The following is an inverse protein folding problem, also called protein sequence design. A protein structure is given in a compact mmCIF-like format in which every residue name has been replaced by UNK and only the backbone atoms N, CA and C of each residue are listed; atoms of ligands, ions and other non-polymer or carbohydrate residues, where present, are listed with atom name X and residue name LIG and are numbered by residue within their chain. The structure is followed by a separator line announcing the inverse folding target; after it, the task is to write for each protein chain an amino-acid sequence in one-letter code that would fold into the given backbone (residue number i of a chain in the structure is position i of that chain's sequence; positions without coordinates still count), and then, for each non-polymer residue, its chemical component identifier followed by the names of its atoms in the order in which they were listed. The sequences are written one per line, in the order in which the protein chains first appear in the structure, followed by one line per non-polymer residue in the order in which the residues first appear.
data_IF_138023887576
#
_entry.id   IF_138023887576
#
_cell.length_a   1.000
_cell.length_b   1.000
_cell.length_c   1.000
_cell.angle_alpha   90.00
_cell.angle_beta   90.00
_cell.angle_gamma   90.00
#
_symmetry.space_group_name_H-M   'P 1'
#
loop_
_entity.id
_entity.type
_entity.pdbx_description
1 polymer ?
#
# COMPACT_ATOMS: atom_id res chain seq x y z
N UNK A 1 48.13 -22.74 -19.58
CA UNK A 1 47.38 -21.30 -19.05
C UNK A 1 45.91 -21.22 -19.15
N UNK A 2 45.57 -22.12 -19.76
CA UNK A 2 44.24 -22.06 -20.41
C UNK A 2 42.65 -22.59 -19.19
N UNK A 3 43.22 -23.40 -18.19
CA UNK A 3 42.44 -23.36 -16.87
C UNK A 3 41.96 -22.46 -16.39
N UNK A 4 42.75 -21.71 -16.06
CA UNK A 4 42.86 -20.42 -14.99
C UNK A 4 42.24 -18.93 -15.77
N UNK A 5 42.21 -19.28 -17.25
CA UNK A 5 41.36 -18.20 -17.46
C UNK A 5 39.85 -18.84 -17.52
N UNK A 6 39.72 -19.74 -17.77
CA UNK A 6 38.01 -20.19 -17.76
C UNK A 6 37.62 -20.24 -16.53
N UNK A 7 38.70 -20.49 -14.88
CA UNK A 7 38.13 -20.23 -13.80
C UNK A 7 37.78 -18.89 -13.51
N UNK A 8 38.71 -17.90 -13.88
CA UNK A 8 38.31 -15.88 -13.89
C UNK A 8 37.24 -16.37 -14.82
N UNK A 9 36.82 -16.57 -15.89
CA UNK A 9 35.70 -16.47 -16.56
C UNK A 9 34.33 -16.29 -15.88
N UNK A 10 34.35 -18.16 -15.12
CA UNK A 10 33.20 -18.11 -14.44
C UNK A 10 33.05 -17.62 -13.25
N UNK A 11 34.39 -16.74 -12.58
CA UNK A 11 33.89 -16.31 -11.28
C UNK A 11 33.47 -14.89 -11.71
N UNK A 12 33.80 -14.29 -12.29
CA UNK A 12 33.20 -12.96 -13.22
C UNK A 12 31.75 -13.17 -13.64
N UNK A 13 31.48 -14.32 -14.42
CA UNK A 13 29.87 -14.48 -14.53
C UNK A 13 28.93 -14.66 -13.42
N UNK A 14 29.80 -15.35 -12.34
CA UNK A 14 28.83 -15.17 -10.75
C UNK A 14 28.87 -14.13 -10.09
N UNK A 15 29.43 -13.53 -10.14
CA UNK A 15 29.50 -12.02 -9.82
C UNK A 15 28.24 -10.82 -10.24
N UNK A 16 28.43 -11.32 -11.68
CA UNK A 16 27.21 -11.02 -12.55
C UNK A 16 26.02 -11.23 -12.21
N UNK A 17 25.59 -12.65 -12.19
CA UNK A 17 24.60 -13.75 -12.18
C UNK A 17 24.08 -13.03 -11.21
N UNK A 18 24.91 -12.62 -9.51
CA UNK A 18 24.17 -11.84 -8.44
C UNK A 18 24.34 -11.05 -8.54
N UNK A 19 24.85 -9.74 -9.09
CA UNK A 19 24.13 -8.74 -9.15
C UNK A 19 22.65 -8.74 -9.72
N UNK A 20 22.75 -9.32 -11.00
CA UNK A 20 21.15 -9.38 -11.60
C UNK A 20 19.99 -10.20 -11.00
N UNK A 21 20.41 -11.28 -10.21
CA UNK A 21 19.37 -11.80 -9.10
C UNK A 21 19.31 -10.66 -7.97
N UNK A 22 19.78 -9.82 -7.41
CA UNK A 22 19.92 -8.68 -6.62
C UNK A 22 19.09 -7.29 -7.12
N UNK A 23 19.44 -7.36 -8.47
CA UNK A 23 18.32 -6.28 -9.26
C UNK A 23 17.09 -6.64 -9.39
N UNK A 24 16.76 -8.12 -9.90
CA UNK A 24 15.37 -8.46 -10.33
C UNK A 24 14.92 -8.81 -8.76
N UNK A 25 15.18 -8.90 -7.76
CA UNK A 25 14.78 -8.68 -6.57
C UNK A 25 14.48 -7.34 -6.30
N UNK A 26 15.06 -6.00 -6.31
CA UNK A 26 14.76 -4.97 -5.92
C UNK A 26 13.24 -4.30 -6.73
N UNK A 27 13.60 -4.79 -7.84
CA UNK A 27 12.27 -4.53 -9.09
C UNK A 27 10.85 -5.21 -8.72
N UNK A 28 10.92 -6.61 -7.96
CA UNK A 28 10.15 -7.36 -7.08
C UNK A 28 9.05 -6.75 -6.08
N UNK A 29 10.07 -5.99 -5.27
CA UNK A 29 10.25 -5.70 -3.88
C UNK A 29 9.52 -4.14 -3.60
N UNK A 30 10.04 -3.31 -4.58
CA UNK A 30 9.44 -1.89 -5.11
C UNK A 30 8.03 -2.25 -5.33
N UNK A 31 6.82 -1.91 -4.19
CA UNK A 31 5.70 -1.65 -4.20
C UNK A 31 5.95 -0.14 -3.87
N UNK A 32 5.48 0.85 -4.19
CA UNK A 32 5.63 1.88 -4.50
C UNK A 32 4.84 2.58 -2.86
N UNK A 33 6.11 2.76 -1.98
CA UNK A 33 6.00 2.92 -0.60
C UNK A 33 5.05 4.53 -0.59
N UNK A 34 3.78 4.54 -0.18
CA UNK A 34 3.17 5.82 -0.16
C UNK A 34 3.80 7.11 0.82
N UNK A 35 4.34 8.29 0.11
CA UNK A 35 4.94 9.13 1.18
C UNK A 35 3.49 9.54 2.10
N UNK A 36 4.32 10.28 3.37
CA UNK A 36 3.73 10.29 4.70
C UNK A 36 3.00 8.86 5.18
N UNK A 37 3.34 7.92 5.02
CA UNK A 37 3.07 6.71 5.88
C UNK A 37 4.10 5.79 6.52
N UNK A 38 3.41 5.74 7.65
CA UNK A 38 4.22 5.03 8.58
C UNK A 38 3.88 3.37 8.64
N UNK A 39 4.55 2.58 7.83
CA UNK A 39 4.39 1.16 7.47
C UNK A 39 4.99 0.49 8.39
N UNK A 40 3.59 -0.96 8.85
CA UNK A 40 4.24 -1.54 9.77
C UNK A 40 5.14 -2.64 8.95
N UNK A 41 6.46 -2.74 10.02
CA UNK A 41 7.64 -3.77 9.80
C UNK A 41 6.65 -5.61 9.23
N UNK A 42 5.40 -5.83 10.57
CA UNK A 42 5.00 -7.05 10.59
C UNK A 42 3.46 -6.81 10.10
N UNK A 43 2.58 -7.47 9.86
CA UNK A 43 1.13 -8.19 9.51
C UNK A 43 0.72 -7.39 10.40
N UNK A 44 -0.03 -6.35 9.53
CA UNK A 44 -0.94 -5.73 10.50
C UNK A 44 -2.38 -6.14 10.49
N UNK A 45 -3.16 -5.63 11.37
CA UNK A 45 -4.68 -6.25 11.51
C UNK A 45 -5.50 -6.02 10.22
N UNK A 46 -6.36 -7.06 10.46
CA UNK A 46 -7.54 -6.90 8.86
C UNK A 46 -8.75 -5.97 10.13
N UNK A 47 -9.40 -5.76 8.91
CA UNK A 47 -10.49 -4.47 9.38
C UNK A 47 -11.71 -5.48 9.15
N UNK A 48 -12.16 -5.38 10.13
CA UNK A 48 -13.47 -5.77 10.21
C UNK A 48 -14.79 -5.06 9.02
N UNK A 49 -14.26 -4.10 8.64
CA UNK A 49 -15.37 -3.18 7.82
C UNK A 49 -15.32 -3.99 6.12
N UNK A 50 -16.51 -3.86 5.85
CA UNK A 50 -16.75 -4.15 4.75
C UNK A 50 -16.69 -3.69 3.02
N UNK A 51 -17.07 -1.94 3.74
CA UNK A 51 -16.88 -0.82 2.71
C UNK A 51 -16.22 0.42 3.60
N UNK A 52 -15.64 1.26 2.30
CA UNK A 52 -15.19 2.49 2.95
C UNK A 52 -15.86 3.28 2.01
N UNK A 53 -16.11 4.55 2.15
CA UNK A 53 -17.23 5.65 1.30
C UNK A 53 -15.60 6.72 1.24
N UNK A 54 -15.34 7.32 0.23
CA UNK A 54 -14.10 7.95 -0.51
C UNK A 54 -14.73 9.46 -0.05
N UNK A 55 -13.92 10.16 0.98
CA UNK A 55 -14.48 11.55 0.93
C UNK A 55 -13.25 12.21 0.22
N UNK A 56 -12.53 11.82 0.16
CA UNK A 56 -10.96 12.78 -0.98
C UNK A 56 -10.39 11.87 -1.56
N UNK A 57 -10.29 11.94 -2.87
CA UNK A 57 -9.01 11.44 -3.43
C UNK A 57 -7.62 12.68 -3.42
N UNK A 58 -6.72 12.07 -3.16
CA UNK A 58 -5.16 12.86 -2.35
C UNK A 58 -4.59 12.99 -3.90
N UNK A 59 -3.67 13.74 -4.20
CA UNK A 59 -2.77 13.84 -5.79
C UNK A 59 -2.09 12.95 -5.90
N UNK A 60 -1.59 11.83 -4.92
CA UNK A 60 -0.84 10.74 -4.97
C UNK A 60 -1.73 9.25 -5.44
N UNK A 61 -3.18 9.88 -5.74
CA UNK A 61 -4.24 9.09 -5.87
C UNK A 61 -4.70 8.00 -4.84
N UNK A 62 -4.21 7.68 -3.73
CA UNK A 62 -4.59 7.38 -2.36
C UNK A 62 -5.52 8.25 -2.49
N UNK A 63 -6.71 7.53 -1.14
CA UNK A 63 -8.19 8.22 -0.76
C UNK A 63 -8.07 8.54 0.90
N UNK A 64 -8.28 9.49 1.24
CA UNK A 64 -9.29 9.45 2.56
C UNK A 64 -10.45 9.41 2.91
N UNK A 65 -10.86 8.31 3.60
CA UNK A 65 -12.06 7.39 3.48
C UNK A 65 -12.80 7.17 4.77
N UNK A 66 -14.22 6.85 5.07
CA UNK A 66 -14.52 6.87 6.19
C UNK A 66 -15.45 5.63 6.04
N UNK A 67 -15.38 4.61 7.33
CA UNK A 67 -16.02 3.32 7.14
C UNK A 67 -17.71 3.90 7.57
N UNK A 68 -18.94 3.04 7.05
CA UNK A 68 -19.80 2.69 6.79
C UNK A 68 -19.81 2.65 8.62
N UNK A 69 -20.31 3.59 9.53
CA UNK A 69 -20.84 3.25 10.66
C UNK A 69 -22.04 2.85 11.50
N UNK A 70 -23.24 2.99 9.98
CA UNK A 70 -24.47 2.03 10.60
C UNK A 70 -25.04 2.14 9.19
N UNK A 71 -25.12 0.45 9.05
CA UNK A 71 -25.59 -0.10 7.63
C UNK A 71 -26.75 0.29 7.37
N UNK A 72 -27.59 0.75 9.04
CA UNK A 72 -29.32 1.01 8.74
C UNK A 72 -29.50 2.37 7.98
N UNK A 73 -28.82 3.10 8.39
CA UNK A 73 -29.45 4.31 7.63
C UNK A 73 -28.03 5.05 7.15
N UNK A 74 -26.96 4.39 6.46
CA UNK A 74 -26.30 4.75 5.19
C UNK A 74 -25.46 5.94 6.13
N UNK A 75 -25.17 6.27 7.44
CA UNK A 75 -24.13 6.81 7.68
C UNK A 75 -22.51 6.47 7.75
N UNK A 76 -21.77 7.66 7.44
CA UNK A 76 -20.66 7.50 7.19
C UNK A 76 -20.15 8.37 8.35
N UNK A 77 -19.85 8.14 9.83
CA UNK A 77 -19.24 8.78 10.35
C UNK A 77 -17.96 8.20 11.58
N UNK A 78 -18.07 6.84 10.77
CA UNK A 78 -16.67 5.77 11.13
C UNK A 78 -15.25 6.50 11.38
N UNK A 79 -14.31 5.73 11.85
CA UNK A 79 -13.03 5.97 11.64
C UNK A 79 -12.32 6.96 10.14
N UNK A 80 -12.04 7.42 10.10
CA UNK A 80 -11.53 7.87 8.73
C UNK A 80 -9.97 7.38 8.66
N UNK A 81 -9.77 6.53 7.64
CA UNK A 81 -7.94 5.78 7.16
C UNK A 81 -7.94 6.35 5.61
N UNK A 82 -6.86 6.18 5.39
CA UNK A 82 -6.13 6.71 4.47
C UNK A 82 -6.66 5.11 3.64
N UNK A 83 -7.14 5.07 2.35
CA UNK A 83 -7.25 4.18 1.38
C UNK A 83 -5.85 3.62 0.77
N UNK A 84 -5.02 2.68 0.58
CA UNK A 84 -3.79 3.03 -0.06
C UNK A 84 -3.73 2.29 -1.55
N UNK A 85 -3.76 3.01 -2.80
CA UNK A 85 -4.28 2.97 -4.05
C UNK A 85 -3.19 1.77 -4.75
N UNK A 86 -3.81 0.42 -4.93
CA UNK A 86 -2.59 -0.31 -5.94
C UNK A 86 -2.66 0.38 -7.25
N UNK A 87 -1.74 -0.61 -8.15
CA UNK A 87 -0.99 0.06 -8.90
C UNK A 87 -1.93 0.53 -10.15
N UNK A 88 -3.39 -0.10 -10.35
CA UNK A 88 -4.72 0.12 -11.11
C UNK A 88 -5.87 0.24 -10.42
N UNK A 89 -6.03 1.00 -9.49
CA UNK A 89 -6.75 1.14 -8.64
C UNK A 89 -6.53 3.16 -8.98
N UNK A 90 -8.49 3.35 -9.44
CA UNK A 90 -8.31 4.59 -9.31
C UNK A 90 -9.13 5.03 -8.34
N UNK A 91 -9.15 5.85 -7.45
CA UNK A 91 -10.29 6.45 -6.63
C UNK A 91 -10.89 7.70 -6.92
N UNK A 92 -12.17 8.09 -6.73
CA UNK A 92 -12.29 8.93 -7.17
C UNK A 92 -13.34 9.78 -5.87
N UNK A 93 -14.21 11.06 -5.38
CA UNK A 93 -14.69 11.15 -4.57
C UNK A 93 -16.15 10.81 -4.03
N UNK A 94 -16.51 10.25 -3.13
CA UNK A 94 -17.83 9.68 -3.24
C UNK A 94 -17.73 8.25 -3.21
N UNK A 95 -16.94 7.79 -3.63
CA UNK A 95 -17.14 6.17 -4.21
C UNK A 95 -17.10 5.00 -2.72
N UNK A 96 -18.32 4.40 -2.75
CA UNK A 96 -18.35 3.40 -2.04
C UNK A 96 -17.05 2.28 -2.72
N UNK A 97 -15.96 2.01 -2.23
CA UNK A 97 -15.43 0.55 -2.38
C UNK A 97 -15.53 -0.35 -1.41
N UNK A 98 -16.42 -1.27 -1.82
CA UNK A 98 -16.35 -2.30 -1.33
C UNK A 98 -14.97 -3.59 -1.22
N UNK A 99 -14.94 -4.68 -0.39
CA UNK A 99 -14.06 -5.45 -0.55
C UNK A 99 -14.60 -6.74 -1.74
N UNK A 100 -13.78 -6.93 -2.51
CA UNK A 100 -14.19 -8.11 -3.39
C UNK A 100 -14.69 -9.53 -2.88
N UNK A 101 -15.08 -10.40 -3.54
CA UNK A 101 -14.96 -11.66 -2.43
C UNK A 101 -13.63 -12.21 -2.17
N UNK A 102 -13.38 -13.28 -1.66
CA UNK A 102 -12.21 -13.57 -0.80
C UNK A 102 -10.95 -12.63 -0.85
N UNK A 103 -11.21 -11.07 -0.66
CA UNK A 103 -10.15 -9.87 -0.32
C UNK A 103 -10.55 -9.89 1.22
N UNK A 104 -9.66 -8.95 1.66
CA UNK A 104 -9.84 -8.37 2.93
C UNK A 104 -9.22 -6.57 3.06
N UNK A 105 -9.53 -5.92 3.81
CA UNK A 105 -8.99 -4.46 3.83
C UNK A 105 -7.91 -4.94 5.33
N UNK A 106 -6.94 -4.68 5.18
CA UNK A 106 -5.70 -4.70 6.47
C UNK A 106 -4.98 -3.75 6.09
N UNK A 107 -4.68 -2.83 7.65
CA UNK A 107 -3.82 -2.05 7.90
C UNK A 107 -2.38 -2.35 7.83
N UNK A 108 -2.04 -1.16 7.03
CA UNK A 108 -0.29 -1.71 6.78
C UNK A 108 0.70 -0.66 7.33
N UNK A 109 -0.57 0.48 7.90
CA UNK A 109 0.65 1.58 8.50
C UNK A 109 -0.57 2.71 9.53
N UNK A 110 0.24 3.78 9.51
CA UNK A 110 -0.70 4.91 10.06
C UNK A 110 -0.12 6.05 8.85
N UNK A 111 -1.02 6.74 8.57
CA UNK A 111 -1.04 8.23 7.80
C UNK A 111 -0.84 9.66 8.34
N UNK A 112 -0.17 10.41 8.41
CA UNK A 112 0.01 11.37 9.04
C UNK A 112 -0.23 12.94 8.00
N UNK A 113 -1.10 13.50 8.49
CA UNK A 113 -1.44 14.74 7.27
C UNK A 113 -2.49 16.03 8.09
N UNK A 114 -1.93 17.14 7.69
CA UNK A 114 -2.38 18.65 8.12
C UNK A 114 -4.02 18.64 6.98
N UNK A 115 -4.94 19.32 8.06
CA UNK A 115 -5.72 19.23 7.42
C UNK A 115 -5.88 20.55 6.73
N UNK A 116 -6.68 21.04 6.16
CA UNK A 116 -7.03 22.61 5.34
C UNK A 116 -6.71 23.90 7.10
N UNK A 117 -7.44 23.34 7.73
CA UNK A 117 -7.62 24.42 8.97
C UNK A 117 -6.24 24.29 10.19
N UNK A 118 -5.41 23.02 8.84
CA UNK A 118 -3.94 23.40 9.77
C UNK A 118 -4.14 22.58 11.24
N UNK A 119 -5.22 21.43 11.07
CA UNK A 119 -4.92 20.49 12.21
C UNK A 119 -4.33 19.21 11.96
N UNK A 120 -2.99 18.83 12.60
CA UNK A 120 -2.40 17.60 12.47
C UNK A 120 -3.24 16.38 12.89
N UNK A 121 -3.68 15.29 11.61
CA UNK A 121 -4.17 14.27 11.96
C UNK A 121 -3.14 12.59 11.80
N UNK A 122 -3.85 11.67 12.78
CA UNK A 122 -3.27 10.66 12.08
C UNK A 122 -4.07 9.49 12.03
N UNK A 123 -4.05 8.42 11.04
CA UNK A 123 -5.53 7.72 11.09
C UNK A 123 -4.72 6.18 10.20
N UNK A 124 -5.57 5.26 10.29
CA UNK A 124 -4.68 4.19 10.03
C UNK A 124 -4.63 4.15 8.37
N UNK A 125 -3.26 3.71 7.66
CA UNK A 125 -3.76 3.65 6.58
C UNK A 125 -3.86 1.50 6.31
N UNK A 126 -4.61 1.62 4.88
CA UNK A 126 -5.76 0.30 4.69
C UNK A 126 -4.67 0.03 3.39
N UNK A 127 -5.23 -1.32 2.98
CA UNK A 127 -4.38 -1.79 1.97
C UNK A 127 -5.65 -2.54 1.11
N UNK A 128 -6.12 -2.58 0.27
CA UNK A 128 -6.85 -4.37 0.04
C UNK A 128 -6.11 -4.78 -0.80
N UNK A 129 -6.00 -6.36 -0.36
CA UNK A 129 -5.15 -7.32 -0.10
C UNK A 129 -5.96 -8.81 -0.38
N UNK A 130 -6.02 -9.69 -1.83
CA UNK A 130 -6.50 -10.44 -1.93
C UNK A 130 -5.74 -11.88 -1.09
#
# INVERSE_FOLDING_TARGET
MKKGLVFLLGAITGIVLTFVFFFILGLATSGSRVDGVDYFEEVGQVMSVQEYKVMQVLPNGNALATELSNEEYDWYHGAVVLLVAGDDVHYYDEQVVKKPEGSRFRQVGTYRYKTEQGFVKTVPAVALIR
#
